data_IF_724321350706
#
_entry.id   IF_724321350706
#
_cell.length_a   1.000
_cell.length_b   1.000
_cell.length_c   1.000
_cell.angle_alpha   90.00
_cell.angle_beta   90.00
_cell.angle_gamma   90.00
#
_symmetry.space_group_name_H-M   'P 1'
#
loop_
_entity.id
_entity.type
_entity.pdbx_description
1 polymer ?
#
# COMPACT_ATOMS: atom_id res chain seq x y z
N UNK A 1 10.19 2.88 -1.80
CA UNK A 1 8.95 2.84 -0.99
C UNK A 1 8.61 1.35 -1.93
N UNK A 2 8.71 1.23 -3.52
CA UNK A 2 7.49 0.04 -4.08
C UNK A 2 8.57 -1.50 -3.60
N UNK A 3 9.87 -0.97 -3.16
CA UNK A 3 10.19 -2.51 -2.58
C UNK A 3 10.38 -3.00 -1.17
N UNK A 4 9.84 -1.45 -0.42
CA UNK A 4 9.69 -1.64 1.26
C UNK A 4 8.23 -1.93 1.38
N UNK A 5 7.12 -1.92 0.69
CA UNK A 5 5.93 -2.33 0.76
C UNK A 5 5.72 -3.47 1.64
N UNK A 6 6.01 -4.82 0.90
CA UNK A 6 5.55 -5.83 0.91
C UNK A 6 6.58 -6.73 2.55
N UNK A 7 7.32 -5.79 2.95
CA UNK A 7 7.97 -6.25 4.11
C UNK A 7 7.22 -5.01 5.44
N UNK A 8 6.97 -3.70 4.93
CA UNK A 8 6.12 -2.94 5.82
C UNK A 8 5.14 -3.59 6.33
N UNK A 9 4.26 -3.87 5.00
CA UNK A 9 2.47 -4.14 5.75
C UNK A 9 2.19 -5.91 6.01
N UNK A 10 3.12 -6.84 5.61
CA UNK A 10 3.30 -8.34 6.44
C UNK A 10 2.68 -9.32 5.55
N UNK A 11 3.09 -10.19 5.18
CA UNK A 11 2.51 -11.65 3.68
C UNK A 11 1.41 -11.35 3.81
N UNK A 12 0.70 -11.29 5.03
CA UNK A 12 -1.29 -11.41 4.50
C UNK A 12 -1.66 -10.31 3.71
N UNK A 13 -1.18 -8.99 3.74
CA UNK A 13 -1.26 -7.75 3.01
C UNK A 13 -1.14 -7.94 1.76
N UNK A 14 0.73 -8.11 1.54
CA UNK A 14 1.36 -8.40 0.55
C UNK A 14 0.89 -9.57 -0.43
N UNK A 15 0.13 -10.59 0.24
CA UNK A 15 -0.40 -11.20 -1.03
C UNK A 15 -1.76 -10.74 -2.16
N UNK A 16 -2.32 -9.58 -1.53
CA UNK A 16 -3.56 -9.15 -2.14
C UNK A 16 -3.25 -7.84 -2.32
N UNK A 17 -2.30 -7.39 -2.29
CA UNK A 17 -1.94 -5.78 -2.71
C UNK A 17 -0.41 -5.30 -2.65
N UNK A 18 -0.20 -4.69 -4.45
CA UNK A 18 0.62 -4.25 -4.36
C UNK A 18 0.72 -2.45 -4.94
N UNK A 19 2.16 -2.44 -4.26
CA UNK A 19 2.51 -1.05 -4.48
C UNK A 19 2.85 -0.96 -6.18
N UNK A 20 2.30 0.12 -6.38
CA UNK A 20 2.55 -0.14 -8.53
C UNK A 20 3.12 1.18 -8.55
N UNK A 21 3.61 2.79 -7.54
CA UNK A 21 4.16 3.87 -8.30
C UNK A 21 4.28 4.69 -7.18
N UNK A 22 5.29 5.62 -7.10
CA UNK A 22 4.88 6.97 -6.15
C UNK A 22 4.91 8.28 -7.05
N UNK A 23 4.05 8.82 -6.71
CA UNK A 23 4.43 10.25 -7.79
C UNK A 23 4.09 11.57 -6.44
N UNK A 24 4.85 12.31 -6.17
CA UNK A 24 4.52 13.89 -5.38
C UNK A 24 4.20 13.19 -4.05
N UNK A 25 5.39 11.94 -3.55
CA UNK A 25 5.35 11.30 -2.07
C UNK A 25 3.92 10.71 -1.90
N UNK A 26 2.85 10.50 -2.83
CA UNK A 26 1.87 9.70 -2.81
C UNK A 26 1.94 7.92 -3.22
N UNK A 27 2.03 7.23 -2.54
CA UNK A 27 2.28 5.56 -2.62
C UNK A 27 0.81 5.09 -3.32
N UNK A 28 0.85 4.86 -4.61
CA UNK A 28 -0.25 4.39 -5.24
C UNK A 28 -0.08 2.80 -5.25
N UNK A 29 -1.28 2.09 -4.61
CA UNK A 29 -1.50 1.18 -4.22
C UNK A 29 -2.74 -0.04 -4.72
N UNK A 30 -2.46 -0.74 -5.62
CA UNK A 30 -3.32 -1.66 -6.25
C UNK A 30 -3.96 -2.82 -4.79
N UNK A 31 -5.17 -3.48 -4.60
CA UNK A 31 -5.63 -4.47 -4.09
C UNK A 31 -6.90 -5.14 -4.56
N UNK A 32 -6.32 -6.29 -4.59
CA UNK A 32 -7.31 -8.04 -5.45
C UNK A 32 -8.28 -7.48 -5.27
N UNK A 33 -9.74 -6.79 -4.32
CA UNK A 33 -10.91 -6.82 -4.42
C UNK A 33 -11.26 -5.59 -3.15
N UNK A 34 -12.43 -5.55 -3.44
CA UNK A 34 -13.84 -4.73 -2.57
C UNK A 34 -13.08 -4.55 -1.32
N UNK A 35 -13.24 -5.62 -0.05
CA UNK A 35 -13.34 -6.34 1.10
C UNK A 35 -11.77 -5.66 1.81
N UNK A 36 -10.69 -5.80 1.03
CA UNK A 36 -9.37 -5.40 1.53
C UNK A 36 -9.32 -4.02 0.92
N UNK A 37 -10.34 -3.17 -0.20
CA UNK A 37 -10.27 -1.60 -0.62
C UNK A 37 -10.67 -1.45 1.19
N UNK A 38 -11.62 -1.69 1.49
CA UNK A 38 -12.15 -1.40 2.68
C UNK A 38 -11.19 -1.29 3.92
N UNK A 39 -11.01 -2.92 4.18
CA UNK A 39 -9.97 -2.77 5.70
C UNK A 39 -8.84 -1.60 5.59
N UNK A 40 -7.55 -1.98 4.24
CA UNK A 40 -6.66 -1.48 3.95
C UNK A 40 -7.54 0.00 4.47
N UNK A 41 -8.54 0.76 3.88
CA UNK A 41 -8.58 1.84 3.89
C UNK A 41 -9.22 2.77 5.24
N UNK A 42 -9.52 1.71 6.34
CA UNK A 42 -9.88 1.97 7.72
C UNK A 42 -8.11 2.19 8.47
N UNK A 43 -7.02 1.11 7.77
CA UNK A 43 -6.27 1.31 8.27
C UNK A 43 -4.32 1.58 7.81
N UNK A 44 -5.14 2.79 7.13
CA UNK A 44 -4.36 3.75 5.94
C UNK A 44 -2.84 4.44 6.83
N UNK A 45 -3.62 4.59 8.08
CA UNK A 45 -2.81 5.69 8.64
C UNK A 45 -1.43 4.64 9.42
N UNK A 46 -1.67 3.33 10.00
CA UNK A 46 -0.94 2.45 10.09
C UNK A 46 0.28 1.97 9.37
N UNK A 47 -0.68 1.75 7.88
CA UNK A 47 0.30 1.78 7.11
C UNK A 47 1.33 2.27 6.35
N UNK A 48 0.79 3.81 6.65
CA UNK A 48 1.45 4.85 6.07
C UNK A 48 2.87 4.85 7.14
N UNK A 49 2.48 4.83 8.25
CA UNK A 49 3.49 4.51 9.49
C UNK A 49 4.66 3.85 9.23
N UNK A 50 4.33 2.40 8.83
CA UNK A 50 5.05 1.36 8.64
C UNK A 50 5.77 1.76 7.72
N UNK A 51 5.47 2.13 6.41
CA UNK A 51 6.00 2.05 5.54
C UNK A 51 6.89 3.33 5.34
N UNK A 52 6.64 4.41 5.99
CA UNK A 52 7.61 5.51 6.26
C UNK A 52 8.76 5.00 7.54
N UNK A 53 8.52 4.25 8.45
CA UNK A 53 9.82 3.24 9.58
C UNK A 53 10.51 2.62 8.91
N UNK A 54 9.67 1.86 7.58
CA UNK A 54 10.76 1.11 6.44
C UNK A 54 11.57 2.02 5.52
N UNK A 55 11.09 2.92 5.15
CA UNK A 55 12.05 3.93 4.35
C UNK A 55 12.97 4.50 5.20
N UNK A 56 13.03 4.79 6.68
CA UNK A 56 14.03 5.38 7.19
C UNK A 56 14.22 6.68 7.32
N UNK A 57 15.70 7.17 6.59
CA UNK A 57 15.91 8.46 6.11
C UNK A 57 15.97 8.52 4.57
N UNK A 58 15.52 7.26 4.07
CA UNK A 58 15.79 7.93 2.56
C UNK A 58 14.42 8.53 1.51
N UNK A 59 13.43 8.50 2.52
CA UNK A 59 12.37 9.49 1.87
C UNK A 59 11.33 9.21 2.72
N UNK A 60 9.59 10.33 2.33
CA UNK A 60 8.96 10.15 3.08
C UNK A 60 7.29 9.99 1.90
N UNK A 61 6.57 9.14 2.63
CA UNK A 61 5.26 9.22 1.65
C UNK A 61 4.48 10.10 2.59
N UNK A 62 3.57 10.90 2.35
CA UNK A 62 2.19 11.29 2.83
C UNK A 62 1.27 10.95 2.47
N UNK A 63 1.07 9.95 1.35
CA UNK A 63 -0.37 9.49 1.73
C UNK A 63 -0.47 8.20 0.83
N UNK A 64 -1.30 7.47 1.18
CA UNK A 64 -1.76 5.88 0.59
C UNK A 64 -2.99 6.12 -0.50
N UNK A 65 -3.08 6.01 -1.61
CA UNK A 65 -3.94 5.75 -2.58
C UNK A 65 -4.21 4.33 -3.15
N UNK A 66 -5.39 3.69 -2.69
CA UNK A 66 -5.63 2.20 -2.80
C UNK A 66 -7.09 2.14 -3.94
N UNK A 67 -6.12 1.32 -5.37
CA UNK A 67 -7.19 1.11 -6.00
C UNK A 67 -7.67 -0.42 -6.16
N UNK A 68 -8.18 -0.96 -6.98
CA UNK A 68 -8.99 -2.54 -7.27
C UNK A 68 -7.88 -3.13 -8.50
N UNK A 69 -7.21 -3.87 -8.38
CA UNK A 69 -6.30 -4.32 -9.25
C UNK A 69 -7.33 -4.18 -10.39
N UNK A 70 -7.40 -4.33 -11.70
CA UNK A 70 -7.48 -4.02 -12.95
C UNK A 70 -7.88 -5.98 -13.71
N UNK A 71 -8.83 -6.50 -13.14
CA UNK A 71 -9.04 -8.14 -13.43
C UNK A 71 -9.02 -9.40 -12.52
N UNK A 72 -10.10 -9.90 -11.91
CA UNK A 72 -11.40 -9.88 -12.57
C UNK A 72 -12.74 -9.75 -11.44
N UNK A 73 -13.00 -9.26 -12.31
CA UNK A 73 -14.88 -9.33 -11.67
C UNK A 73 -15.34 -10.82 -12.14
N UNK A 74 -15.20 -11.95 -11.40
CA UNK A 74 -16.63 -13.22 -11.67
C UNK A 74 -17.68 -12.05 -10.98
#
# INVERSE_FOLDING_TARGET
ALDVWSDAVGEKIAEVSEAKTVVASTLFVEVWSSAWLMELSLMKGALLERVNAGLGAEGTIDRIVLTLMEGDGS
#
